data_IF_185220142346
#
_entry.id   IF_185220142346
#
_cell.length_a   1.000
_cell.length_b   1.000
_cell.length_c   1.000
_cell.angle_alpha   90.00
_cell.angle_beta   90.00
_cell.angle_gamma   90.00
#
_symmetry.space_group_name_H-M   'P 1'
#
loop_
_entity.id
_entity.type
_entity.pdbx_description
1 polymer ?
#
# COMPACT_ATOMS: atom_id res chain seq x y z
N UNK A 1 -28.34 -5.57 4.72
CA UNK A 1 -27.52 -4.88 5.39
C UNK A 1 -26.24 -6.49 5.59
N UNK A 2 -25.38 -5.23 4.81
CA UNK A 2 -24.24 -6.42 5.05
C UNK A 2 -23.32 -6.61 6.40
N UNK A 3 -23.20 -7.25 6.71
CA UNK A 3 -22.39 -7.68 8.24
C UNK A 3 -20.72 -6.48 7.99
N UNK A 4 -20.93 -5.87 8.74
CA UNK A 4 -19.55 -4.97 8.58
C UNK A 4 -18.60 -5.80 9.76
N UNK A 5 -17.81 -6.92 8.88
CA UNK A 5 -16.82 -7.70 9.67
C UNK A 5 -15.43 -6.80 9.76
N UNK A 6 -14.90 -7.17 10.96
CA UNK A 6 -13.76 -5.77 10.78
C UNK A 6 -12.62 -6.33 9.68
N UNK A 7 -12.07 -5.45 9.57
CA UNK A 7 -11.09 -5.84 8.33
C UNK A 7 -9.90 -6.57 9.09
N UNK A 8 -9.57 -7.64 8.58
CA UNK A 8 -8.21 -8.52 9.14
C UNK A 8 -7.12 -7.38 8.54
N UNK A 9 -6.44 -7.95 9.55
CA UNK A 9 -4.28 -7.59 9.18
C UNK A 9 -4.38 -8.37 7.55
N UNK A 10 -4.88 -9.62 7.76
CA UNK A 10 -4.39 -10.39 6.19
C UNK A 10 -4.99 -10.02 5.39
N UNK A 11 -6.50 -9.38 5.50
CA UNK A 11 -7.17 -9.12 4.01
C UNK A 11 -6.59 -7.68 3.53
N UNK A 12 -6.10 -6.54 4.75
CA UNK A 12 -5.78 -5.53 4.22
C UNK A 12 -4.33 -5.60 3.69
N UNK A 13 -3.42 -6.52 4.16
CA UNK A 13 -1.90 -6.62 3.47
C UNK A 13 -2.16 -7.17 2.38
N UNK A 14 -2.54 -8.86 1.93
CA UNK A 14 -2.63 -9.84 1.32
C UNK A 14 -3.22 -9.84 0.23
N UNK A 15 -4.45 -9.07 0.38
CA UNK A 15 -5.47 -9.43 -0.59
C UNK A 15 -6.24 -8.40 -1.20
N UNK A 16 -5.61 -8.47 -2.75
CA UNK A 16 -5.74 -6.69 -3.46
C UNK A 16 -6.89 -6.47 -4.13
N UNK A 17 -8.22 -6.96 -3.53
CA UNK A 17 -9.53 -6.84 -3.49
C UNK A 17 -10.04 -5.54 -2.46
N UNK A 18 -11.03 -4.76 -2.79
CA UNK A 18 -11.56 -3.90 -1.93
C UNK A 18 -11.04 -2.49 -2.31
N UNK A 19 -11.22 -1.51 -1.18
CA UNK A 19 -10.35 0.00 -0.85
C UNK A 19 -10.31 0.03 0.06
N UNK A 20 -9.26 1.21 -0.02
CA UNK A 20 -8.68 1.40 1.06
C UNK A 20 -8.98 3.45 1.69
N UNK A 21 -8.99 4.22 2.42
CA UNK A 21 -8.96 5.61 2.18
C UNK A 21 -7.58 5.65 2.24
N UNK A 22 -7.18 7.53 1.98
CA UNK A 22 -6.70 7.94 2.59
C UNK A 22 -5.76 7.64 3.62
N UNK A 23 -5.80 8.14 5.09
CA UNK A 23 -5.62 7.30 6.19
C UNK A 23 -4.57 5.81 6.13
N UNK A 24 -5.85 5.18 5.63
CA UNK A 24 -5.34 3.48 5.68
C UNK A 24 -4.01 3.67 5.10
N UNK A 25 -3.90 4.56 3.69
CA UNK A 25 -2.77 4.25 2.37
C UNK A 25 -1.67 5.40 2.98
N UNK A 26 -1.50 5.98 3.89
CA UNK A 26 -0.67 6.80 4.48
C UNK A 26 -0.21 5.76 5.79
N UNK A 27 -0.89 4.96 6.04
CA UNK A 27 -0.20 4.19 7.93
C UNK A 27 0.40 3.05 7.32
N UNK A 28 -0.41 2.01 6.44
CA UNK A 28 0.01 0.84 6.22
C UNK A 28 0.80 1.26 4.79
N UNK A 29 0.51 1.80 4.12
CA UNK A 29 0.65 1.82 2.48
C UNK A 29 2.72 3.02 2.37
N UNK A 30 2.86 3.87 3.65
CA UNK A 30 4.21 4.62 3.55
C UNK A 30 4.29 4.43 5.14
N UNK A 31 3.91 4.78 6.01
CA UNK A 31 3.98 5.19 7.82
C UNK A 31 4.98 3.71 7.82
N UNK A 32 3.54 2.36 7.80
CA UNK A 32 4.33 1.20 8.13
C UNK A 32 5.68 0.78 7.98
N UNK A 33 5.14 0.45 6.23
CA UNK A 33 6.35 0.02 5.63
C UNK A 33 8.32 0.42 5.66
N UNK A 34 7.99 2.27 5.78
CA UNK A 34 9.05 2.46 6.18
C UNK A 34 9.69 2.41 7.72
N UNK A 35 8.52 2.55 8.12
CA UNK A 35 9.21 1.84 9.66
C UNK A 35 9.69 0.66 9.95
N UNK A 36 8.78 -0.26 9.29
CA UNK A 36 9.24 -2.28 9.21
C UNK A 36 10.66 -2.13 8.55
N UNK A 37 10.80 -1.60 7.19
CA UNK A 37 11.98 -1.51 6.65
C UNK A 37 13.26 -0.89 7.37
N UNK A 38 13.35 0.05 7.83
CA UNK A 38 14.06 0.78 8.84
C UNK A 38 14.59 -0.50 10.10
N UNK A 39 13.18 -0.75 10.81
CA UNK A 39 13.69 -1.66 11.82
C UNK A 39 14.50 -3.31 11.15
N UNK A 40 13.51 -3.81 10.45
CA UNK A 40 14.55 -4.74 9.47
C UNK A 40 15.63 -4.59 9.10
N UNK A 41 16.18 -3.52 8.44
CA UNK A 41 17.64 -3.43 7.77
C UNK A 41 18.54 -3.04 9.33
N UNK A 42 17.98 -2.38 10.27
CA UNK A 42 19.02 -2.43 11.46
C UNK A 42 18.95 -3.70 11.58
N UNK A 43 18.19 -4.75 12.20
CA UNK A 43 17.85 -6.06 12.65
C UNK A 43 18.84 -6.93 11.67
N UNK A 44 18.70 -7.43 10.35
CA UNK A 44 19.92 -7.72 9.61
C UNK A 44 21.09 -7.42 9.54
N UNK A 45 21.51 -5.79 9.63
CA UNK A 45 22.65 -5.56 9.60
C UNK A 45 23.48 -5.54 10.94
N UNK A 46 22.81 -5.69 12.18
CA UNK A 46 23.51 -6.02 13.30
C UNK A 46 23.97 -7.26 13.90
N UNK A 47 22.98 -8.83 13.32
CA UNK A 47 23.33 -10.10 12.84
C UNK A 47 24.27 -10.12 11.74
N UNK A 48 24.70 -8.56 11.34
CA UNK A 48 25.82 -9.45 9.96
C UNK A 48 25.47 -9.98 9.11
N UNK A 49 24.24 -9.38 8.63
CA UNK A 49 23.97 -9.74 6.95
C UNK A 49 24.35 -8.46 5.75
N UNK A 50 24.72 -8.76 4.96
CA UNK A 50 25.31 -8.08 3.75
C UNK A 50 24.48 -6.97 3.70
N UNK A 51 25.32 -5.49 3.42
CA UNK A 51 24.13 -4.45 2.70
C UNK A 51 23.05 -4.81 1.58
N UNK A 52 23.86 -5.15 1.01
CA UNK A 52 23.51 -5.93 -0.36
C UNK A 52 22.23 -6.84 -0.11
N UNK A 53 22.34 -8.15 0.64
CA UNK A 53 21.71 -8.88 0.72
C UNK A 53 19.97 -8.58 1.65
N UNK A 54 20.76 -7.35 2.86
CA UNK A 54 19.57 -7.24 3.57
C UNK A 54 18.71 -6.10 2.55
N UNK A 55 19.44 -5.44 1.71
CA UNK A 55 18.30 -4.41 0.53
C UNK A 55 17.15 -5.24 0.31
N UNK A 56 17.87 -7.01 -0.72
CA UNK A 56 16.78 -7.66 -1.08
C UNK A 56 15.60 -7.98 -0.58
N UNK A 57 16.43 -8.73 0.33
CA UNK A 57 15.35 -9.38 1.44
C UNK A 57 14.16 -8.25 2.33
N UNK A 58 14.38 -7.24 2.28
CA UNK A 58 13.71 -5.96 2.85
C UNK A 58 12.52 -5.62 1.49
N UNK A 59 13.07 -5.50 0.71
CA UNK A 59 12.26 -5.08 -0.57
C UNK A 59 11.42 -6.71 -1.05
N UNK A 60 11.91 -7.96 -0.90
CA UNK A 60 11.13 -9.00 -1.43
C UNK A 60 9.73 -8.75 0.02
N UNK A 61 10.16 -8.45 0.88
CA UNK A 61 9.48 -8.81 2.21
C UNK A 61 7.80 -8.10 2.01
N UNK A 62 8.56 -6.74 1.75
CA UNK A 62 7.37 -5.50 1.86
C UNK A 62 7.05 -5.52 0.60
N UNK A 63 7.36 -5.96 -0.96
CA UNK A 63 6.28 -6.02 -1.86
C UNK A 63 5.15 -5.72 -2.24
N UNK A 64 4.74 -7.07 -1.70
CA UNK A 64 3.41 -7.73 -1.72
C UNK A 64 2.43 -6.75 -1.08
N UNK A 65 2.63 -6.63 0.28
CA UNK A 65 1.59 -5.40 0.98
C UNK A 65 1.88 -4.40 0.33
N UNK A 66 3.02 -4.23 0.45
CA UNK A 66 2.62 -2.33 -0.14
C UNK A 66 1.86 -1.77 -1.71
N UNK A 67 2.39 -3.55 -2.66
CA UNK A 67 1.40 -3.65 -4.11
C UNK A 67 -0.28 -3.44 -3.42
N UNK A 68 -0.74 -4.42 -2.49
CA UNK A 68 -1.84 -4.62 -2.54
C UNK A 68 -2.38 -3.42 -1.40
N UNK A 69 -1.77 -2.71 -0.84
CA UNK A 69 -2.12 -1.09 -0.51
C UNK A 69 -2.37 -0.19 -1.40
N UNK A 70 -1.54 -0.13 -2.18
CA UNK A 70 -1.60 0.81 -3.09
C UNK A 70 -2.63 0.30 -4.36
N UNK A 71 -2.70 -0.99 -4.80
CA UNK A 71 -4.05 -1.32 -5.41
C UNK A 71 -5.51 -1.22 -4.73
N UNK A 72 -5.48 -0.72 -3.60
CA UNK A 72 -6.70 -0.80 -2.73
C UNK A 72 -6.77 0.54 -2.92
N UNK A 73 -5.53 1.26 -2.91
CA UNK A 73 -6.11 2.66 -2.93
C UNK A 73 -6.57 3.41 -3.90
N UNK A 74 -6.03 3.14 -5.27
CA UNK A 74 -6.23 3.36 -6.83
C UNK A 74 -8.02 2.75 -6.47
N UNK A 75 -8.31 1.69 -6.23
CA UNK A 75 -9.88 1.06 -6.23
C UNK A 75 -10.59 2.04 -5.15
N UNK A 76 -9.95 2.71 -4.14
CA UNK A 76 -11.05 3.64 -3.50
C UNK A 76 -10.91 5.04 -4.46
N UNK A 77 -10.29 4.96 -5.49
CA UNK A 77 -10.52 6.35 -6.46
C UNK A 77 -11.40 5.61 -7.56
N UNK A 78 -11.30 4.86 -7.75
CA UNK A 78 -12.33 3.96 -8.62
C UNK A 78 -11.46 3.68 -9.95
N UNK A 79 -9.93 3.55 -9.76
CA UNK A 79 -9.28 2.90 -10.85
C UNK A 79 -8.85 1.81 -10.71
N UNK A 80 -8.44 0.85 -11.97
CA UNK A 80 -7.76 -0.47 -11.49
C UNK A 80 -6.83 -0.33 -10.68
N UNK A 81 -6.42 -1.50 -10.49
CA UNK A 81 -5.02 -2.27 -9.87
C UNK A 81 -3.96 -1.56 -10.85
N UNK A 82 -4.32 -1.59 -12.29
CA UNK A 82 -3.13 -1.67 -12.83
C UNK A 82 -2.42 0.13 -13.29
N UNK A 83 -3.31 0.82 -12.65
CA UNK A 83 -2.62 2.14 -12.39
C UNK A 83 -1.46 2.24 -11.41
N UNK A 84 -1.13 1.10 -10.33
CA UNK A 84 0.38 1.10 -9.93
C UNK A 84 1.30 1.34 -10.80
N UNK A 85 1.77 0.72 -11.87
CA UNK A 85 2.81 1.00 -13.00
C UNK A 85 2.82 2.36 -13.08
N UNK A 86 2.19 3.62 -12.67
CA UNK A 86 2.67 4.78 -12.93
C UNK A 86 3.46 5.00 -12.18
N UNK A 87 3.61 4.13 -10.66
CA UNK A 87 5.08 4.51 -10.56
C UNK A 87 6.14 4.43 -10.71
N UNK A 88 6.53 3.62 -12.15
CA UNK A 88 7.55 3.55 -12.92
C UNK A 88 7.84 4.73 -13.77
N UNK A 89 7.23 5.45 -13.87
CA UNK A 89 7.69 6.65 -14.64
C UNK A 89 8.37 7.74 -13.52
N UNK A 90 9.70 7.83 -13.85
CA UNK A 90 10.65 8.42 -12.54
C UNK A 90 10.06 9.97 -12.32
N UNK A 91 9.70 10.35 -10.68
CA UNK A 91 9.74 11.66 -10.72
C UNK A 91 7.86 12.38 -11.22
N UNK A 92 7.76 12.27 -12.23
CA UNK A 92 6.18 12.62 -12.42
C UNK A 92 5.38 11.52 -11.58
N UNK A 93 5.23 10.00 -12.55
CA UNK A 93 4.50 8.94 -11.33
C UNK A 93 4.71 8.90 -10.14
N UNK A 94 5.73 9.20 -9.47
CA UNK A 94 6.01 9.58 -8.09
C UNK A 94 5.04 10.19 -7.54
N UNK A 95 4.56 11.58 -8.17
CA UNK A 95 4.16 12.69 -7.81
C UNK A 95 2.47 12.52 -7.95
N UNK A 96 2.57 11.95 -9.22
CA UNK A 96 0.95 11.31 -9.57
C UNK A 96 0.31 10.11 -8.27
N UNK A 97 1.26 9.60 -7.90
CA UNK A 97 1.01 8.57 -6.47
C UNK A 97 0.76 9.46 -5.35
N UNK A 98 1.63 10.42 -5.18
CA UNK A 98 1.37 11.30 -4.19
C UNK A 98 0.07 11.60 -4.30
N UNK A 99 -0.44 12.47 -4.88
CA UNK A 99 -1.65 13.08 -5.17
C UNK A 99 -2.38 12.34 -5.36
N UNK A 100 -2.88 11.47 -6.06
CA UNK A 100 -3.48 10.83 -6.81
C UNK A 100 -4.56 9.53 -5.34
N UNK A 101 -3.09 9.07 -4.60
CA UNK A 101 -2.98 8.42 -3.26
C UNK A 101 -3.39 8.49 -2.52
N UNK A 102 -2.26 9.92 -1.88
CA UNK A 102 -2.29 10.13 -0.88
C UNK A 102 -2.87 11.70 -0.25
N UNK A 103 -3.63 12.32 -1.59
CA UNK A 103 -4.52 14.08 -1.30
C UNK A 103 -5.54 13.90 -1.73
N UNK A 104 -5.75 13.44 -2.60
CA UNK A 104 -7.18 13.50 -3.23
C UNK A 104 -8.14 12.29 -2.82
N UNK A 105 -9.17 12.66 -2.48
CA UNK A 105 -10.37 12.07 -2.05
C UNK A 105 -11.13 10.57 -2.76
N UNK A 106 -11.18 9.75 -2.07
CA UNK A 106 -11.84 8.62 -2.67
C UNK A 106 -12.99 8.76 -3.12
N UNK A 107 -13.50 7.99 -3.86
CA UNK A 107 -15.17 7.90 -4.33
C UNK A 107 -15.98 7.81 -2.75
N UNK A 108 -16.75 8.66 -2.88
CA UNK A 108 -17.62 8.64 -1.77
C UNK A 108 -19.00 8.14 -2.24
N UNK A 109 -19.01 7.21 -3.37
CA UNK A 109 -20.22 6.30 -3.40
C UNK A 109 -19.52 4.81 -3.42
N UNK A 110 -20.45 3.77 -3.82
CA UNK A 110 -19.81 2.46 -4.21
C UNK A 110 -19.63 2.58 -5.47
N UNK A 111 -18.09 1.77 -5.54
CA UNK A 111 -18.05 1.68 -7.58
C UNK A 111 -17.44 0.27 -7.29
N UNK A 112 -17.00 0.07 -8.50
CA UNK A 112 -16.83 -1.62 -8.94
C UNK A 112 -16.21 -2.31 -7.47
N UNK A 113 -15.18 -1.54 -7.09
CA UNK A 113 -14.55 -2.18 -6.24
C UNK A 113 -15.23 -2.47 -4.75
N UNK A 114 -16.69 -2.18 -4.36
CA UNK A 114 -17.16 -1.63 -3.43
C UNK A 114 -17.07 -0.69 -2.60
N UNK A 115 -17.77 -0.99 -1.45
CA UNK A 115 -18.04 0.18 -0.64
C UNK A 115 -17.37 1.35 -0.23
N UNK A 116 -17.44 2.60 0.29
CA UNK A 116 -16.47 3.39 0.69
C UNK A 116 -15.75 3.10 1.97
N UNK A 117 -14.30 2.94 2.38
CA UNK A 117 -14.40 2.37 3.64
C UNK A 117 -14.54 3.65 4.52
N UNK A 118 -15.01 3.07 5.49
CA UNK A 118 -15.66 3.23 6.79
C UNK A 118 -15.08 5.30 6.95
#
# INVERSE_FOLDING_TARGET
>A
MRDLEPVSLSSLLLRPDGRVGRRTWWLWGVAMPLALALYLTVLLRVVGVSPRATEVLVDLLLFWPTLVISVKRWHDRGRSGWWVVVVLIPVIGWLWVLIENGLMRGDVQTNRFGEPPG
#
